data_IF_346657069589
#
_entry.id   IF_346657069589
#
_cell.length_a   1.000
_cell.length_b   1.000
_cell.length_c   1.000
_cell.angle_alpha   90.00
_cell.angle_beta   90.00
_cell.angle_gamma   90.00
#
_symmetry.space_group_name_H-M   'P 1'
#
loop_
_entity.id
_entity.type
_entity.pdbx_description
1 polymer ?
#
# COMPACT_ATOMS: atom_id res chain seq x y z
N UNK A 1 -16.10 9.56 55.42
CA UNK A 1 -16.28 10.01 54.97
C UNK A 1 -17.87 10.25 54.51
N UNK A 2 -18.57 11.10 53.88
CA UNK A 2 -20.04 11.32 53.53
C UNK A 2 -20.05 10.76 52.40
N UNK A 3 -21.32 10.52 51.87
CA UNK A 3 -21.39 9.87 50.53
C UNK A 3 -22.04 11.11 49.45
N UNK A 4 -22.31 12.26 49.92
CA UNK A 4 -22.30 13.51 49.14
C UNK A 4 -21.46 13.88 48.83
N UNK A 5 -20.00 13.83 49.36
CA UNK A 5 -18.87 14.29 48.74
C UNK A 5 -18.12 13.15 48.29
N UNK A 6 -18.61 11.90 47.80
CA UNK A 6 -18.08 10.99 47.14
C UNK A 6 -18.78 11.56 45.88
N UNK A 7 -20.17 11.31 45.93
CA UNK A 7 -21.10 11.69 44.69
C UNK A 7 -20.69 13.49 43.84
N UNK A 8 -20.51 14.07 44.81
CA UNK A 8 -19.53 15.63 44.04
C UNK A 8 -18.44 15.00 43.50
N UNK A 9 -17.68 14.08 44.02
CA UNK A 9 -15.99 14.18 43.29
C UNK A 9 -16.60 13.19 42.28
N UNK A 10 -17.13 12.23 42.24
CA UNK A 10 -17.88 11.12 41.03
C UNK A 10 -18.16 11.97 39.87
N UNK A 11 -19.09 12.81 39.79
CA UNK A 11 -19.40 14.07 39.05
C UNK A 11 -18.41 14.77 38.17
N UNK A 12 -17.11 14.94 38.93
CA UNK A 12 -15.97 15.24 38.42
C UNK A 12 -14.68 14.55 37.59
N UNK A 13 -15.01 13.64 37.81
CA UNK A 13 -13.68 12.21 37.75
C UNK A 13 -13.63 12.00 36.02
N UNK A 14 -15.01 13.00 34.93
CA UNK A 14 -14.22 12.97 33.99
C UNK A 14 -13.43 14.11 33.24
N UNK A 15 -13.65 15.00 33.65
CA UNK A 15 -13.27 16.17 33.50
C UNK A 15 -11.62 16.42 33.86
N UNK A 16 -11.83 15.67 35.62
CA UNK A 16 -10.14 15.52 36.12
C UNK A 16 -9.54 14.68 35.30
N UNK A 17 -10.24 13.35 34.76
CA UNK A 17 -8.96 12.31 34.08
C UNK A 17 -8.93 13.30 32.92
N UNK A 18 -9.11 13.95 31.75
CA UNK A 18 -8.90 15.09 30.89
C UNK A 18 -8.01 16.34 31.22
N UNK A 19 -7.96 16.27 32.53
CA UNK A 19 -7.38 17.77 32.79
C UNK A 19 -8.18 19.01 32.65
N UNK A 20 -9.44 18.83 32.57
CA UNK A 20 -10.32 20.03 32.10
C UNK A 20 -10.69 20.73 33.69
N UNK A 21 -10.70 20.42 35.04
CA UNK A 21 -10.91 20.88 35.80
C UNK A 21 -10.48 22.45 36.13
N UNK A 22 -10.56 23.06 36.59
CA UNK A 22 -10.16 24.41 37.67
C UNK A 22 -9.10 23.85 38.69
N UNK A 23 -7.91 24.60 39.13
CA UNK A 23 -7.31 24.38 40.22
C UNK A 23 -7.86 24.13 41.09
N UNK A 24 -9.06 24.90 41.29
CA UNK A 24 -9.53 24.60 42.65
C UNK A 24 -10.14 23.26 43.40
N UNK A 25 -11.00 23.35 42.26
CA UNK A 25 -11.96 21.62 41.52
C UNK A 25 -11.25 20.72 41.70
N UNK A 26 -9.64 20.49 40.79
CA UNK A 26 -9.06 19.74 40.80
C UNK A 26 -8.05 19.50 42.40
N UNK A 27 -8.07 19.94 43.11
CA UNK A 27 -7.60 20.09 44.44
C UNK A 27 -8.70 19.61 45.57
N UNK A 28 -9.95 19.66 45.47
CA UNK A 28 -10.66 19.01 45.90
C UNK A 28 -11.07 17.45 45.61
N UNK A 29 -10.69 17.07 44.47
CA UNK A 29 -10.72 15.69 43.62
C UNK A 29 -9.30 15.02 44.12
N UNK A 30 -8.64 15.79 44.08
CA UNK A 30 -7.68 14.97 44.27
C UNK A 30 -7.27 15.08 46.21
N UNK A 31 -7.81 16.00 47.22
CA UNK A 31 -7.67 15.45 48.45
C UNK A 31 -8.67 14.47 48.50
N UNK A 32 -9.41 14.33 48.10
CA UNK A 32 -10.76 13.21 48.51
C UNK A 32 -10.39 11.98 47.68
N UNK A 33 -9.31 11.66 46.66
CA UNK A 33 -8.96 10.59 46.22
C UNK A 33 -7.72 9.88 46.94
N UNK A 34 -7.48 11.02 47.85
CA UNK A 34 -6.31 10.46 48.78
C UNK A 34 -7.04 9.70 49.88
N UNK A 35 -8.04 9.80 50.77
CA UNK A 35 -8.95 9.21 51.50
C UNK A 35 -9.82 8.12 51.35
N UNK A 36 -10.07 8.29 50.22
CA UNK A 36 -11.12 7.36 49.50
C UNK A 36 -10.89 6.17 48.51
N UNK A 37 -11.37 5.25 48.97
CA UNK A 37 -10.56 4.10 47.76
C UNK A 37 -11.69 3.99 46.59
N UNK A 38 -13.06 3.86 46.94
CA UNK A 38 -13.69 3.69 45.91
C UNK A 38 -14.10 4.91 44.41
N UNK A 39 -13.70 6.16 45.00
CA UNK A 39 -13.20 6.77 44.16
C UNK A 39 -11.99 7.06 43.19
N UNK A 40 -10.82 6.25 44.07
CA UNK A 40 -9.45 5.91 42.92
C UNK A 40 -10.35 4.81 42.32
N UNK A 41 -10.66 3.64 42.69
CA UNK A 41 -11.13 2.62 42.06
C UNK A 41 -12.09 3.32 40.74
N UNK A 42 -13.04 3.98 40.98
CA UNK A 42 -13.68 4.65 39.43
C UNK A 42 -13.02 5.21 38.84
N UNK A 43 -12.01 5.82 39.08
CA UNK A 43 -11.45 6.78 38.30
C UNK A 43 -10.41 5.80 37.54
N UNK A 44 -9.71 5.07 37.84
CA UNK A 44 -8.99 3.84 37.29
C UNK A 44 -10.00 2.96 35.99
N UNK A 45 -10.94 2.68 36.33
CA UNK A 45 -11.65 1.84 35.62
C UNK A 45 -12.21 3.01 34.67
N UNK A 46 -12.34 4.37 34.67
CA UNK A 46 -12.85 5.51 33.78
C UNK A 46 -11.09 5.78 32.70
N UNK A 47 -10.59 5.72 33.15
CA UNK A 47 -9.12 5.91 32.87
C UNK A 47 -8.75 4.36 31.63
N UNK A 48 -8.61 3.20 32.16
CA UNK A 48 -8.75 1.89 31.64
C UNK A 48 -9.62 2.12 30.44
N UNK A 49 -11.51 2.35 30.45
CA UNK A 49 -12.46 2.35 29.52
C UNK A 49 -11.72 3.67 28.51
N UNK A 50 -11.31 4.18 28.57
CA UNK A 50 -10.89 5.57 27.97
C UNK A 50 -9.46 5.01 27.11
N UNK A 51 -8.45 4.60 27.69
CA UNK A 51 -7.37 3.67 27.37
C UNK A 51 -7.64 2.95 25.94
N UNK A 52 -8.69 1.67 26.23
CA UNK A 52 -9.23 0.95 25.46
C UNK A 52 -10.34 1.81 24.19
N UNK A 53 -10.88 3.17 24.34
CA UNK A 53 -11.43 3.60 23.14
C UNK A 53 -10.43 4.41 22.63
N UNK A 54 -9.27 4.92 22.97
CA UNK A 54 -8.21 5.67 22.24
C UNK A 54 -7.42 4.49 21.41
N UNK A 55 -7.34 3.04 21.93
CA UNK A 55 -6.27 2.54 21.14
C UNK A 55 -7.66 1.94 19.74
N UNK A 56 -8.81 1.41 20.14
CA UNK A 56 -10.21 1.68 19.01
C UNK A 56 -9.47 2.38 18.07
N UNK A 57 -9.98 3.55 18.28
CA UNK A 57 -10.04 5.18 17.82
C UNK A 57 -8.65 4.82 16.71
N UNK A 58 -7.35 4.55 17.49
CA UNK A 58 -5.98 4.83 16.33
C UNK A 58 -5.81 3.93 15.30
N UNK A 59 -6.63 2.50 16.01
CA UNK A 59 -6.42 2.03 14.68
C UNK A 59 -7.03 1.43 13.90
N UNK A 60 -8.76 1.93 13.30
CA UNK A 60 -9.37 2.40 12.91
C UNK A 60 -9.16 3.63 12.29
N UNK A 61 -8.26 4.85 12.52
CA UNK A 61 -7.67 5.99 11.64
C UNK A 61 -6.47 5.27 11.02
N UNK A 62 -5.85 4.87 11.42
CA UNK A 62 -4.79 3.62 10.90
C UNK A 62 -5.22 2.96 9.47
N UNK A 63 -5.86 2.37 10.01
CA UNK A 63 -7.23 1.52 8.84
C UNK A 63 -7.63 2.39 7.64
N UNK A 64 -8.35 3.53 7.52
CA UNK A 64 -8.94 4.44 7.06
C UNK A 64 -7.19 4.89 5.63
N UNK A 65 -6.43 5.57 6.68
CA UNK A 65 -5.61 6.06 6.11
C UNK A 65 -4.57 4.67 5.00
N UNK A 66 -4.46 3.46 5.54
CA UNK A 66 -4.24 2.19 4.79
C UNK A 66 -4.90 2.04 3.18
N UNK A 67 -6.67 2.14 3.20
CA UNK A 67 -6.80 2.15 2.38
C UNK A 67 -7.52 3.60 1.53
N UNK A 68 -6.75 4.54 1.66
CA UNK A 68 -6.91 5.56 0.75
C UNK A 68 -5.23 5.26 0.48
N UNK A 69 -4.42 5.07 1.36
CA UNK A 69 -2.78 5.02 0.44
C UNK A 69 -3.26 3.95 -0.80
N UNK A 70 -3.83 3.07 -0.53
CA UNK A 70 -3.92 2.02 -1.32
C UNK A 70 -4.81 2.58 -2.90
N UNK A 71 -6.09 3.28 -2.21
CA UNK A 71 -6.97 3.44 -3.50
C UNK A 71 -6.16 4.49 -4.21
N UNK A 72 -5.17 5.62 -3.43
CA UNK A 72 -4.47 6.37 -4.25
C UNK A 72 -3.16 6.00 -5.64
N UNK A 73 -2.32 4.93 -4.77
CA UNK A 73 -1.60 3.80 -5.73
C UNK A 73 -2.55 3.08 -7.01
N UNK A 74 -4.03 2.47 -6.89
CA UNK A 74 -4.43 1.94 -7.67
C UNK A 74 -4.69 2.78 -8.98
N UNK A 75 -5.11 4.35 -8.46
CA UNK A 75 -5.54 5.66 -9.59
C UNK A 75 -4.41 5.95 -10.53
N UNK A 76 -3.48 5.88 -9.36
CA UNK A 76 -1.53 6.16 -10.40
C UNK A 76 -1.64 5.27 -11.57
N UNK A 77 -2.13 4.51 -11.14
CA UNK A 77 -1.86 2.60 -12.17
C UNK A 77 -3.21 3.15 -13.65
N UNK A 78 -4.02 3.92 -13.33
CA UNK A 78 -5.08 3.65 -14.64
C UNK A 78 -4.23 4.59 -15.66
N UNK A 79 -3.54 3.70 -16.70
CA UNK A 79 -3.34 4.54 -18.20
C UNK A 79 -4.75 5.12 -18.78
N UNK A 80 -4.24 6.48 -19.51
CA UNK A 80 -5.08 6.94 -20.35
C UNK A 80 -5.07 6.40 -21.49
N UNK A 81 -6.35 6.24 -22.10
CA UNK A 81 -6.76 5.48 -23.54
C UNK A 81 -5.63 5.45 -24.78
N UNK A 82 -4.81 6.83 -24.48
CA UNK A 82 -3.95 7.10 -25.71
C UNK A 82 -2.23 6.41 -25.17
N UNK A 83 -2.49 6.33 -24.15
CA UNK A 83 -1.19 5.35 -23.26
C UNK A 83 -1.23 4.09 -23.75
N UNK A 84 -2.72 3.12 -23.36
CA UNK A 84 -3.10 1.68 -23.55
C UNK A 84 -2.81 1.53 -25.21
N UNK A 85 -3.27 2.67 -26.05
CA UNK A 85 -3.03 2.18 -27.48
C UNK A 85 -1.95 2.26 -27.87
N UNK A 86 -0.95 3.38 -27.40
CA UNK A 86 0.50 3.57 -27.60
C UNK A 86 1.23 2.45 -27.53
N UNK A 87 0.52 1.55 -26.19
CA UNK A 87 1.68 0.41 -25.83
C UNK A 87 0.81 -0.65 -26.32
N UNK A 88 0.00 -0.71 -26.84
CA UNK A 88 -0.51 -1.71 -27.67
C UNK A 88 0.11 -1.85 -29.68
N UNK A 89 0.05 -0.65 -29.95
CA UNK A 89 0.72 -0.51 -30.70
C UNK A 89 2.19 -0.99 -31.31
N UNK A 90 2.86 0.01 -29.76
CA UNK A 90 4.58 -0.49 -29.75
C UNK A 90 4.76 -2.55 -29.11
N UNK A 91 4.09 -3.01 -28.98
CA UNK A 91 3.97 -4.54 -28.70
C UNK A 91 4.16 -5.15 -29.79
N UNK A 92 2.67 -4.57 -30.80
CA UNK A 92 2.48 -5.30 -31.81
C UNK A 92 3.50 -5.37 -33.22
N UNK A 93 4.23 -3.94 -32.98
CA UNK A 93 4.78 -3.79 -34.40
C UNK A 93 6.50 -4.69 -33.72
N UNK A 94 6.69 -4.55 -32.55
CA UNK A 94 8.02 -5.23 -31.74
C UNK A 94 7.79 -6.99 -31.79
N UNK A 95 6.64 -7.44 -32.10
CA UNK A 95 6.21 -8.96 -31.70
C UNK A 95 5.91 -9.33 -33.74
N UNK A 96 6.10 -8.39 -34.55
CA UNK A 96 6.16 -8.52 -35.63
C UNK A 96 7.78 -8.42 -36.63
N UNK A 97 8.04 -7.61 -35.82
CA UNK A 97 9.85 -7.50 -36.40
C UNK A 97 10.39 -8.58 -35.69
N UNK A 98 9.96 -9.21 -34.10
CA UNK A 98 10.77 -10.62 -33.60
C UNK A 98 10.27 -11.94 -34.72
N UNK A 99 8.82 -11.33 -35.30
CA UNK A 99 8.86 -12.90 -35.94
C UNK A 99 9.29 -12.98 -37.00
N UNK A 100 9.35 -11.61 -38.02
CA UNK A 100 10.20 -11.35 -39.19
C UNK A 100 11.47 -11.93 -38.78
N UNK A 101 12.01 -11.20 -37.93
CA UNK A 101 13.76 -11.98 -37.13
C UNK A 101 14.06 -13.66 -37.21
N UNK A 102 12.82 -14.32 -37.07
CA UNK A 102 12.99 -15.42 -36.82
C UNK A 102 12.74 -16.52 -38.34
N UNK A 103 12.51 -15.77 -39.42
CA UNK A 103 12.37 -16.24 -40.51
C UNK A 103 13.43 -15.86 -41.52
N UNK A 104 13.99 -14.99 -41.12
CA UNK A 104 15.42 -14.07 -41.52
C UNK A 104 16.83 -15.65 -41.07
N UNK A 105 16.09 -15.60 -39.69
CA UNK A 105 17.27 -16.10 -38.92
C UNK A 105 17.71 -17.58 -39.55
N UNK A 106 16.22 -18.44 -39.74
CA UNK A 106 15.84 -19.47 -40.77
C UNK A 106 16.38 -19.74 -42.12
N UNK A 107 16.72 -18.20 -42.71
CA UNK A 107 17.65 -18.38 -44.45
C UNK A 107 19.21 -18.70 -44.16
N UNK A 108 19.38 -19.69 -45.46
CA UNK A 108 21.17 -19.00 -45.20
C UNK A 108 21.63 -18.00 -45.71
N UNK A 109 22.30 -17.55 -45.17
CA UNK A 109 22.99 -16.50 -44.89
C UNK A 109 21.97 -15.31 -44.35
N UNK A 110 20.87 -15.41 -43.66
CA UNK A 110 20.12 -14.61 -42.86
C UNK A 110 20.40 -14.13 -42.13
N UNK A 111 21.60 -14.97 -40.75
CA UNK A 111 21.51 -14.40 -39.51
C UNK A 111 22.27 -13.13 -39.27
N UNK A 112 23.24 -12.34 -39.69
CA UNK A 112 23.88 -11.22 -39.91
C UNK A 112 22.26 -10.19 -39.60
N UNK A 113 21.36 -10.26 -41.24
CA UNK A 113 20.70 -9.45 -41.04
C UNK A 113 19.13 -9.77 -40.00
N UNK A 114 18.83 -10.89 -39.10
CA UNK A 114 18.23 -11.27 -37.90
C UNK A 114 19.15 -10.78 -36.83
N UNK A 115 20.28 -10.87 -36.82
CA UNK A 115 21.10 -10.29 -35.44
C UNK A 115 20.44 -8.67 -35.40
N UNK A 116 20.98 -7.92 -36.62
CA UNK A 116 20.44 -6.35 -36.41
C UNK A 116 19.31 -5.94 -36.29
N UNK A 117 18.14 -6.86 -36.43
CA UNK A 117 16.82 -6.77 -35.99
C UNK A 117 16.53 -6.99 -35.28
N UNK A 118 17.13 -8.07 -34.32
CA UNK A 118 17.04 -8.05 -32.39
C UNK A 118 17.58 -7.14 -32.05
N UNK A 119 18.78 -6.35 -32.35
CA UNK A 119 19.16 -5.28 -31.64
C UNK A 119 18.26 -3.83 -31.84
N UNK A 120 18.33 -4.01 -32.81
CA UNK A 120 16.97 -2.44 -33.20
C UNK A 120 15.61 -2.56 -32.34
N UNK A 121 15.04 -4.04 -32.18
CA UNK A 121 13.91 -4.08 -31.28
C UNK A 121 14.23 -4.02 -29.86
N UNK A 122 15.40 -4.37 -29.34
CA UNK A 122 16.14 -4.52 -27.64
C UNK A 122 16.08 -2.89 -27.88
N UNK A 123 16.56 -2.17 -28.39
CA UNK A 123 16.65 -0.55 -28.16
C UNK A 123 15.50 0.08 -28.61
N UNK A 124 14.75 -0.04 -29.84
CA UNK A 124 13.71 1.01 -29.97
C UNK A 124 12.67 0.68 -29.24
N UNK A 125 12.48 -0.54 -28.59
CA UNK A 125 11.16 -1.23 -28.52
C UNK A 125 11.49 -1.76 -26.53
N UNK A 126 12.60 -1.23 -26.17
CA UNK A 126 13.04 -1.73 -24.52
C UNK A 126 11.75 -2.27 -23.75
N UNK A 127 10.93 -1.40 -23.69
CA UNK A 127 9.57 -1.52 -22.91
C UNK A 127 8.88 -2.47 -23.08
N UNK A 128 8.31 -3.30 -24.50
CA UNK A 128 7.69 -3.83 -24.83
C UNK A 128 7.87 -5.45 -24.38
N UNK A 129 7.55 -6.30 -24.78
CA UNK A 129 7.18 -7.98 -23.93
C UNK A 129 8.22 -8.40 -24.96
N UNK A 130 7.75 -7.82 -26.27
CA UNK A 130 8.50 -9.22 -27.27
C UNK A 130 10.42 -8.74 -27.30
N UNK A 131 10.39 -7.15 -26.84
CA UNK A 131 11.94 -6.97 -26.64
C UNK A 131 12.72 -7.77 -25.82
N UNK A 132 11.44 -8.56 -24.52
CA UNK A 132 12.47 -9.24 -23.41
C UNK A 132 12.25 -10.54 -23.47
N UNK A 133 11.84 -11.08 -25.20
CA UNK A 133 12.01 -12.33 -24.83
C UNK A 133 13.35 -12.75 -25.88
N UNK A 134 14.16 -13.65 -25.45
CA UNK A 134 15.22 -14.57 -25.87
C UNK A 134 15.05 -15.07 -26.97
N UNK A 135 15.42 -14.51 -28.15
CA UNK A 135 15.56 -15.23 -29.49
C UNK A 135 16.09 -16.85 -29.36
N UNK A 136 14.27 -17.62 -29.64
CA UNK A 136 15.08 -18.09 -29.77
C UNK A 136 16.28 -19.41 -30.67
N UNK A 137 16.69 -20.28 -30.36
CA UNK A 137 17.41 -21.46 -30.90
C UNK A 137 17.25 -21.92 -32.47
N UNK A 138 17.59 -21.27 -33.43
CA UNK A 138 17.74 -22.03 -34.60
C UNK A 138 18.31 -23.47 -34.71
N UNK A 139 17.34 -24.40 -34.20
CA UNK A 139 17.62 -25.75 -34.78
C UNK A 139 17.20 -26.04 -36.12
N UNK A 140 18.36 -25.64 -36.77
CA UNK A 140 18.22 -26.60 -38.30
C UNK A 140 18.42 -27.80 -38.19
N UNK A 141 17.68 -28.82 -38.08
CA UNK A 141 17.91 -30.22 -38.39
C UNK A 141 18.33 -30.48 -39.89
N UNK A 142 19.38 -31.15 -39.92
CA UNK A 142 20.09 -31.76 -40.99
C UNK A 142 19.96 -32.25 -40.75
N UNK A 143 19.39 -33.95 -41.52
CA UNK A 143 19.79 -34.70 -42.24
C UNK A 143 18.48 -35.92 -41.57
N UNK A 144 17.58 -36.21 -42.48
CA UNK A 144 16.98 -37.58 -42.74
C UNK A 144 16.31 -37.64 -44.12
N UNK A 145 16.95 -37.69 -44.81
CA UNK A 145 17.03 -38.91 -45.94
C UNK A 145 17.51 -39.89 -46.02
N UNK A 146 16.78 -40.83 -45.72
CA UNK A 146 17.10 -42.52 -45.75
C UNK A 146 16.08 -42.64 -46.78
#
# INVERSE_FOLDING_TARGET
>A
MSNEECERVRALLAEHSDGELAAAEAGLVEAHLRTCAGCREELEALRRSLALARQVWRESVAGLERLRAARRRRRAVVMSEEDIERAIRRESVAAQLMASTRILAAQPGGEAQAEKMVQYVSREYADTLAAKQKPLPTTRNEGEIQ
#
